data_IF_076117598220
#
_entry.id   IF_076117598220
#
_cell.length_a   1.000
_cell.length_b   1.000
_cell.length_c   1.000
_cell.angle_alpha   90.00
_cell.angle_beta   90.00
_cell.angle_gamma   90.00
#
_symmetry.space_group_name_H-M   'P 1'
#
loop_
_entity.id
_entity.type
_entity.pdbx_description
1 polymer ?
#
# COMPACT_ATOMS: atom_id res chain seq x y z
N UNK A 1 5.57 -83.22 9.77
CA UNK A 1 5.62 -82.81 8.09
C UNK A 1 5.12 -82.01 8.06
N UNK A 2 5.53 -80.74 7.06
CA UNK A 2 4.90 -79.60 6.85
C UNK A 2 4.94 -78.33 7.36
N UNK A 3 6.31 -77.77 7.13
CA UNK A 3 6.11 -76.29 6.78
C UNK A 3 5.01 -75.13 6.08
N UNK A 4 5.26 -74.10 6.69
CA UNK A 4 5.45 -72.80 5.44
C UNK A 4 3.93 -71.97 5.61
N UNK A 5 3.85 -71.00 6.27
CA UNK A 5 4.11 -69.57 5.51
C UNK A 5 3.87 -68.27 6.11
N UNK A 6 5.03 -67.47 5.71
CA UNK A 6 5.07 -66.29 4.96
C UNK A 6 4.86 -64.95 5.90
N UNK A 7 5.19 -64.13 5.26
CA UNK A 7 5.36 -62.49 6.15
C UNK A 7 4.12 -61.96 5.45
N UNK A 8 3.65 -61.05 6.33
CA UNK A 8 3.42 -59.64 5.65
C UNK A 8 3.62 -58.61 6.47
N UNK A 9 3.91 -57.54 6.45
CA UNK A 9 4.41 -56.23 6.86
C UNK A 9 3.26 -55.44 7.53
N UNK A 10 3.49 -54.56 8.83
CA UNK A 10 2.39 -54.10 9.48
C UNK A 10 2.32 -53.10 8.23
N UNK A 11 1.55 -52.69 7.76
CA UNK A 11 0.97 -51.63 6.62
C UNK A 11 1.21 -50.13 7.84
N UNK A 12 2.33 -49.62 7.13
CA UNK A 12 2.58 -47.98 7.41
C UNK A 12 1.16 -46.94 7.09
N UNK A 13 0.66 -46.50 7.70
CA UNK A 13 -0.29 -45.93 8.05
C UNK A 13 -0.49 -44.55 6.34
N UNK A 14 -1.46 -44.26 5.48
CA UNK A 14 -0.90 -43.26 4.76
C UNK A 14 -0.75 -42.26 4.79
N UNK A 15 0.09 -41.40 4.53
CA UNK A 15 0.76 -40.03 4.58
C UNK A 15 -0.81 -38.83 4.43
N UNK A 16 -1.00 -38.75 5.77
CA UNK A 16 -1.57 -37.89 5.73
C UNK A 16 -1.34 -36.57 4.63
N UNK A 17 -2.16 -35.76 3.90
CA UNK A 17 -2.21 -34.80 2.89
C UNK A 17 -1.80 -33.81 3.89
N UNK A 18 -0.59 -33.05 4.03
CA UNK A 18 0.09 -31.80 4.85
C UNK A 18 -1.06 -31.16 4.62
N UNK A 19 -1.74 -30.57 5.22
CA UNK A 19 -2.77 -29.24 5.15
C UNK A 19 -1.49 -28.31 4.74
N UNK A 20 -1.77 -27.93 3.17
CA UNK A 20 -0.64 -26.56 3.04
C UNK A 20 -1.03 -25.46 3.98
N UNK A 21 -0.13 -25.25 4.49
CA UNK A 21 0.36 -24.10 5.85
C UNK A 21 -0.68 -23.12 5.18
N UNK A 22 -1.64 -22.83 5.55
CA UNK A 22 -2.81 -21.78 5.16
C UNK A 22 -1.88 -20.69 5.60
N UNK A 23 -1.06 -19.54 5.13
CA UNK A 23 -0.12 -17.99 5.67
C UNK A 23 -1.31 -17.87 6.55
N UNK A 24 -0.74 -17.55 7.58
CA UNK A 24 -1.92 -17.06 8.72
C UNK A 24 -2.10 -15.92 8.46
N UNK A 25 -3.56 -15.55 8.54
CA UNK A 25 -4.71 -14.18 7.98
C UNK A 25 -4.16 -13.30 9.09
N UNK A 26 -3.29 -12.72 8.71
CA UNK A 26 -2.46 -11.97 9.99
C UNK A 26 -3.57 -10.75 9.87
N UNK A 27 -4.04 -10.63 11.33
CA UNK A 27 -5.06 -9.47 11.57
C UNK A 27 -4.56 -8.40 11.67
N UNK A 28 -5.38 -7.50 11.42
CA UNK A 28 -5.24 -6.07 11.54
C UNK A 28 -4.12 -5.27 12.71
N UNK A 29 -4.48 -5.81 13.76
CA UNK A 29 -3.35 -5.83 14.92
C UNK A 29 -2.39 -5.79 14.78
N UNK A 30 -1.76 -7.18 14.39
CA UNK A 30 -0.29 -7.82 14.14
C UNK A 30 0.24 -6.87 13.30
N UNK A 31 -0.22 -5.53 12.37
CA UNK A 31 0.20 -4.51 11.59
C UNK A 31 0.81 -3.04 12.12
N UNK A 32 0.06 -2.74 13.40
CA UNK A 32 0.39 -1.39 14.42
C UNK A 32 1.53 -1.36 14.51
N UNK A 33 2.27 -2.00 14.89
CA UNK A 33 3.64 -2.35 15.48
C UNK A 33 4.45 -1.99 14.61
N UNK A 34 4.34 -2.10 13.30
CA UNK A 34 5.25 -2.30 11.63
C UNK A 34 4.80 -1.21 11.01
N UNK A 35 3.79 -0.16 11.74
CA UNK A 35 2.61 0.86 10.50
C UNK A 35 3.72 2.13 10.42
N UNK A 36 4.48 2.31 11.53
CA UNK A 36 5.78 3.32 11.55
C UNK A 36 6.94 3.08 11.05
N UNK A 37 6.76 1.85 11.17
CA UNK A 37 8.52 1.17 10.42
C UNK A 37 8.10 1.49 8.71
N UNK A 38 6.54 0.71 8.50
CA UNK A 38 6.66 0.86 6.96
C UNK A 38 6.19 1.83 6.60
N UNK A 39 5.72 3.13 7.27
CA UNK A 39 5.74 4.43 6.75
C UNK A 39 6.81 4.93 6.68
N UNK A 40 8.08 5.18 7.15
CA UNK A 40 9.64 5.49 7.35
C UNK A 40 9.91 4.85 5.53
N UNK A 41 9.87 3.75 5.34
CA UNK A 41 10.72 2.98 4.36
C UNK A 41 9.90 3.51 3.27
N UNK A 42 8.33 3.37 3.10
CA UNK A 42 7.61 3.48 2.08
C UNK A 42 7.31 4.86 1.83
N UNK A 43 7.03 5.81 2.68
CA UNK A 43 6.72 7.08 2.34
C UNK A 43 7.99 8.52 2.50
N UNK A 44 8.60 7.87 3.70
CA UNK A 44 10.18 9.26 3.79
C UNK A 44 11.37 8.57 2.60
N UNK A 45 11.40 7.02 2.74
CA UNK A 45 12.62 6.71 2.08
C UNK A 45 12.47 6.40 0.50
N UNK A 46 11.03 6.23 0.18
CA UNK A 46 10.61 5.71 -1.07
C UNK A 46 10.61 4.73 -2.05
N UNK A 47 10.99 3.60 -0.97
CA UNK A 47 11.43 2.25 -1.34
C UNK A 47 10.27 1.75 -1.80
N UNK A 48 10.59 0.94 -2.52
CA UNK A 48 9.84 0.02 -3.76
C UNK A 48 8.84 -1.36 -2.88
N UNK A 49 7.45 -1.11 -2.57
CA UNK A 49 7.47 -2.49 -1.71
C UNK A 49 7.88 -4.06 -1.55
N UNK A 50 8.83 -4.44 -2.47
CA UNK A 50 9.55 -5.41 -2.55
C UNK A 50 10.66 -5.22 -1.51
N UNK A 51 11.03 -4.39 -1.29
CA UNK A 51 13.02 -3.70 -0.87
C UNK A 51 11.76 -3.76 0.59
N UNK A 52 10.91 -3.10 0.81
CA UNK A 52 9.98 -2.40 2.12
C UNK A 52 10.03 -3.81 2.75
N UNK A 53 9.00 -4.74 2.24
CA UNK A 53 9.59 -6.03 2.81
C UNK A 53 10.13 -6.55 3.17
N UNK A 54 11.31 -6.86 2.39
CA UNK A 54 12.34 -7.12 2.75
C UNK A 54 13.46 -6.86 4.08
N UNK A 55 13.21 -5.41 4.05
CA UNK A 55 14.06 -4.80 5.37
C UNK A 55 13.05 -5.15 6.38
N UNK A 56 11.46 -5.40 6.34
CA UNK A 56 10.77 -5.60 7.23
C UNK A 56 10.67 -6.98 7.90
N UNK A 57 10.86 -7.84 7.26
CA UNK A 57 11.34 -9.27 6.87
C UNK A 57 12.51 -9.66 7.62
N UNK A 58 13.32 -8.50 7.48
CA UNK A 58 15.02 -9.08 8.05
C UNK A 58 15.07 -8.21 9.42
N UNK A 59 14.60 -7.26 9.17
CA UNK A 59 14.56 -6.34 11.06
C UNK A 59 13.66 -6.98 11.94
N UNK A 60 12.36 -7.08 11.83
CA UNK A 60 11.13 -7.96 12.62
C UNK A 60 10.80 -9.19 12.41
N UNK A 61 11.14 -10.23 11.29
CA UNK A 61 10.64 -11.32 10.83
C UNK A 61 9.57 -11.56 10.82
N UNK A 62 8.63 -10.44 10.32
CA UNK A 62 7.21 -9.93 10.06
C UNK A 62 7.39 -10.23 8.32
N UNK A 63 6.54 -11.85 8.17
CA UNK A 63 6.56 -12.06 6.52
C UNK A 63 4.88 -11.81 6.53
N UNK A 64 5.07 -11.24 5.58
CA UNK A 64 3.60 -10.73 4.85
C UNK A 64 3.44 -10.49 3.33
N UNK A 65 1.98 -11.11 2.40
CA UNK A 65 2.30 -10.89 1.17
C UNK A 65 2.29 -9.20 0.73
N UNK A 66 2.97 -9.18 -0.22
CA UNK A 66 2.55 -7.52 -1.17
C UNK A 66 0.86 -7.31 -1.43
N UNK A 67 0.33 -8.03 -1.31
CA UNK A 67 -0.89 -7.82 -1.30
C UNK A 67 -1.56 -7.06 -0.07
N UNK A 68 -1.15 -7.80 0.98
CA UNK A 68 -1.76 -7.27 2.55
C UNK A 68 -0.58 -6.19 2.81
N UNK A 69 0.50 -6.09 2.60
CA UNK A 69 1.03 -4.51 2.46
C UNK A 69 -0.06 -3.17 1.61
N UNK A 70 0.16 -4.01 0.38
CA UNK A 70 -1.33 -2.59 -0.63
C UNK A 70 -2.45 -2.16 0.67
N UNK A 71 -3.10 -3.37 0.74
CA UNK A 71 -4.34 -3.39 1.52
C UNK A 71 -3.98 -1.94 3.67
N UNK A 72 -3.02 -2.74 3.55
CA UNK A 72 -2.59 -1.75 4.91
C UNK A 72 -2.26 -0.59 4.67
N UNK A 73 -1.50 -0.35 3.32
CA UNK A 73 -0.89 1.21 3.06
C UNK A 73 -2.63 1.53 2.95
N UNK A 74 -3.60 1.45 1.88
CA UNK A 74 -4.29 1.82 1.62
C UNK A 74 -5.01 2.41 2.86
N UNK A 75 -5.75 1.28 3.76
CA UNK A 75 -6.10 1.21 4.87
C UNK A 75 -5.77 3.06 5.52
N UNK A 76 -4.21 2.73 5.71
CA UNK A 76 -3.41 3.68 6.42
C UNK A 76 -3.45 5.17 5.75
N UNK A 77 -3.71 5.59 4.81
CA UNK A 77 -3.75 6.07 3.62
C UNK A 77 -2.23 6.92 3.31
N UNK A 78 -1.47 6.06 3.29
CA UNK A 78 0.14 6.57 2.90
C UNK A 78 -0.07 6.25 1.44
N UNK A 79 -0.43 7.16 0.64
CA UNK A 79 -0.68 6.53 -1.00
C UNK A 79 0.46 7.44 -0.96
N UNK A 80 1.59 6.86 -2.07
CA UNK A 80 2.08 7.55 -2.89
C UNK A 80 1.57 8.12 -3.91
N UNK A 81 0.45 8.31 -4.00
CA UNK A 81 -0.01 9.60 -5.44
C UNK A 81 -0.81 10.23 -4.48
N UNK A 82 -1.49 11.54 -4.84
CA UNK A 82 -2.39 12.29 -4.12
C UNK A 82 -4.04 11.80 -5.63
N UNK A 83 -4.89 11.98 -4.20
CA UNK A 83 -6.27 11.13 -4.78
C UNK A 83 -6.58 12.56 -5.68
N UNK A 84 -7.30 12.08 -6.71
CA UNK A 84 -8.11 12.79 -7.37
C UNK A 84 -8.77 14.07 -6.18
N UNK A 85 -9.68 14.13 -5.60
CA UNK A 85 -10.33 14.88 -4.48
C UNK A 85 -9.74 15.90 -3.67
N UNK A 86 -8.19 15.19 -3.48
CA UNK A 86 -7.47 16.00 -2.69
C UNK A 86 -6.82 16.91 -3.43
N UNK A 87 -5.87 16.43 -4.54
CA UNK A 87 -6.20 17.56 -6.00
C UNK A 87 -6.84 18.69 -6.39
N UNK A 88 -8.44 18.40 -6.12
CA UNK A 88 -9.15 19.33 -6.18
C UNK A 88 -9.26 20.51 -4.96
N UNK A 89 -8.97 19.60 -4.01
CA UNK A 89 -9.19 20.86 -2.28
C UNK A 89 -7.72 21.45 -3.04
N UNK A 90 -6.74 21.21 -3.18
CA UNK A 90 -5.71 21.99 -3.73
C UNK A 90 -5.84 22.70 -4.36
N UNK A 91 -6.33 22.58 -5.82
CA UNK A 91 -7.20 23.51 -6.96
C UNK A 91 -7.94 24.56 -6.45
N UNK A 92 -8.90 24.16 -5.49
CA UNK A 92 -9.72 24.77 -4.56
C UNK A 92 -9.01 26.37 -4.28
N UNK A 93 -7.95 25.98 -3.39
CA UNK A 93 -7.50 26.49 -2.39
C UNK A 93 -6.41 27.45 -2.87
N UNK A 94 -6.13 26.91 -4.33
CA UNK A 94 -4.89 27.70 -5.54
C UNK A 94 -5.53 28.72 -6.05
N UNK A 95 -7.09 27.97 -6.43
CA UNK A 95 -8.08 29.23 -7.43
C UNK A 95 -8.55 30.75 -5.95
N UNK A 96 -8.66 30.18 -4.82
CA UNK A 96 -8.81 31.11 -3.89
C UNK A 96 -8.00 31.87 -3.12
N UNK A 97 -6.86 31.51 -2.95
CA UNK A 97 -4.97 31.97 -3.44
C UNK A 97 -4.80 32.98 -4.22
N UNK A 98 -5.49 32.88 -5.63
CA UNK A 98 -5.25 33.71 -6.74
C UNK A 98 -5.26 35.08 -7.11
N UNK A 99 -5.42 35.77 -5.69
CA UNK A 99 -5.17 36.94 -4.85
C UNK A 99 -3.93 37.39 -4.83
N UNK A 100 -3.09 36.48 -4.23
CA UNK A 100 -1.71 36.42 -3.56
C UNK A 100 -0.92 35.29 -3.87
N UNK A 101 0.02 35.78 -4.75
CA UNK A 101 1.21 35.08 -5.22
C UNK A 101 1.69 33.95 -6.14
N UNK A 102 2.96 33.58 -6.86
CA UNK A 102 3.03 32.75 -7.67
C UNK A 102 4.18 31.60 -7.38
N UNK A 103 4.04 31.34 -6.21
CA UNK A 103 4.90 30.51 -5.85
C UNK A 103 4.49 29.35 -5.11
N UNK A 104 3.24 28.54 -4.91
CA UNK A 104 2.68 28.10 -3.82
C UNK A 104 2.81 26.86 -3.75
N UNK A 105 3.59 26.10 -2.61
CA UNK A 105 4.09 24.64 -2.87
C UNK A 105 3.06 24.30 -1.67
N UNK A 106 2.11 23.61 -1.89
CA UNK A 106 1.25 22.40 -0.67
C UNK A 106 1.95 21.37 -0.82
N UNK A 107 1.84 21.39 0.64
CA UNK A 107 2.42 19.77 0.80
C UNK A 107 1.16 19.11 1.34
N UNK A 108 0.78 17.70 0.65
CA UNK A 108 -0.71 17.17 0.92
C UNK A 108 0.71 15.78 1.38
N UNK A 109 0.04 15.25 2.79
CA UNK A 109 0.58 13.66 3.32
C UNK A 109 1.88 13.38 2.34
N UNK A 110 2.88 14.12 2.54
CA UNK A 110 4.83 14.40 2.09
C UNK A 110 5.14 14.40 0.69
N UNK A 111 3.91 14.67 0.16
CA UNK A 111 4.40 15.07 -1.41
C UNK A 111 4.16 16.68 -1.92
N UNK A 112 5.11 17.12 -2.24
CA UNK A 112 5.02 18.37 -2.62
C UNK A 112 4.31 18.58 -4.18
N UNK A 113 3.22 19.20 -3.92
CA UNK A 113 2.65 20.03 -5.06
C UNK A 113 2.94 21.12 -5.41
N UNK A 114 4.25 21.61 -6.68
CA UNK A 114 4.26 23.01 -7.14
C UNK A 114 3.23 22.86 -8.25
N UNK A 115 3.28 23.88 -8.33
CA UNK A 115 1.87 25.04 -9.24
C UNK A 115 1.84 24.01 -10.97
N UNK A 116 3.50 23.47 -11.40
CA UNK A 116 3.39 23.13 -12.77
C UNK A 116 2.76 21.76 -12.64
N UNK A 117 2.72 20.90 -11.46
CA UNK A 117 2.26 19.40 -11.43
C UNK A 117 0.52 19.94 -10.73
N UNK A 118 -0.02 20.78 -10.71
CA UNK A 118 -1.50 21.16 -10.32
C UNK A 118 -1.61 21.63 -12.20
N UNK A 119 -1.12 22.30 -12.45
CA UNK A 119 -1.22 23.05 -13.66
C UNK A 119 -1.52 21.62 -14.70
N UNK A 120 -0.63 20.74 -14.75
CA UNK A 120 -0.60 19.38 -15.42
C UNK A 120 -1.71 18.32 -14.95
N UNK A 121 -2.09 18.99 -13.93
CA UNK A 121 -3.84 17.87 -13.83
C UNK A 121 -4.77 18.57 -14.26
N UNK A 122 -4.75 20.34 -13.91
CA UNK A 122 -5.98 20.58 -14.52
C UNK A 122 -6.50 20.47 -16.08
N UNK A 123 -4.96 20.69 -17.01
CA UNK A 123 -5.12 20.56 -18.23
C UNK A 123 -5.53 19.26 -18.42
N UNK A 124 -5.59 17.69 -17.91
CA UNK A 124 -5.94 16.78 -18.17
C UNK A 124 -7.38 16.11 -17.41
N UNK A 125 -7.85 17.36 -16.76
CA UNK A 125 -9.34 17.15 -16.24
C UNK A 125 -10.01 18.15 -16.71
N UNK A 126 -9.47 19.34 -18.18
CA UNK A 126 -10.18 20.28 -18.63
C UNK A 126 -11.05 20.95 -17.38
N UNK A 127 -9.78 21.46 -16.49
CA UNK A 127 -10.67 22.61 -15.81
C UNK A 127 -9.65 24.07 -16.47
N UNK A 128 -10.26 24.66 -16.70
CA UNK A 128 -10.21 25.84 -17.35
C UNK A 128 -9.80 26.97 -15.84
N UNK A 129 -8.76 28.06 -16.41
CA UNK A 129 -8.28 28.53 -14.82
C UNK A 129 -9.22 29.55 -14.56
N UNK A 130 -10.08 29.97 -15.72
CA UNK A 130 -11.27 31.08 -16.05
C UNK A 130 -12.22 30.70 -15.16
N UNK A 131 -12.89 29.45 -14.80
CA UNK A 131 -13.88 29.45 -14.32
C UNK A 131 -13.68 28.67 -12.53
N UNK A 132 -14.41 29.30 -11.65
CA UNK A 132 -14.61 29.57 -10.15
C UNK A 132 -15.23 27.52 -10.76
N UNK A 133 -13.87 26.08 -10.42
CA UNK A 133 -14.42 25.23 -10.23
C UNK A 133 -15.66 24.49 -9.73
N UNK A 134 -16.70 23.98 -10.06
CA UNK A 134 -18.30 23.18 -9.68
C UNK A 134 -17.92 22.16 -9.95
N UNK A 135 -17.52 20.65 -9.12
CA UNK A 135 -17.85 19.67 -9.97
C UNK A 135 -18.80 19.05 -10.26
N UNK A 136 -18.66 18.68 -11.70
CA UNK A 136 -19.97 17.95 -12.47
C UNK A 136 -20.89 17.33 -11.32
N UNK A 137 -22.03 17.40 -10.82
CA UNK A 137 -22.87 16.59 -10.43
C UNK A 137 -23.38 15.28 -11.13
#
# INVERSE_FOLDING_TARGET
SREQASASSPMEPPAQPQKRKRWSTLRASDWEPHKERVFDLYVTQGLPLREVRQVLEEKTGFKAQERQYKLHLWNWGMNKYIKAHEMEAIVHKLQRQKQIERNIVFNVRDNQMTLPKIERWMKRHDITDSFLYAPPS
#
